data_IF_087005099069
#
_entry.id   IF_087005099069
#
_cell.length_a   1.000
_cell.length_b   1.000
_cell.length_c   1.000
_cell.angle_alpha   90.00
_cell.angle_beta   90.00
_cell.angle_gamma   90.00
#
_symmetry.space_group_name_H-M   'P 1'
#
loop_
_entity.id
_entity.type
_entity.pdbx_description
1 polymer ?
#
# COMPACT_ATOMS: atom_id res chain seq x y z
N UNK A 1 -11.22 -17.64 6.14
CA UNK A 1 -12.33 -16.96 5.88
C UNK A 1 -12.39 -15.82 5.44
N UNK A 2 -13.14 -14.97 4.19
CA UNK A 2 -12.72 -13.64 3.74
C UNK A 2 -13.37 -12.70 4.89
N UNK A 3 -12.71 -11.73 5.25
CA UNK A 3 -12.51 -10.51 5.82
C UNK A 3 -14.40 -9.85 5.37
N UNK A 4 -14.89 -9.19 6.55
CA UNK A 4 -16.14 -8.55 6.25
C UNK A 4 -15.92 -7.10 5.95
N UNK A 5 -14.68 -6.24 6.03
CA UNK A 5 -14.02 -5.38 5.87
C UNK A 5 -13.64 -4.97 4.74
N UNK A 6 -13.78 -3.65 4.21
CA UNK A 6 -13.21 -3.55 2.83
C UNK A 6 -11.79 -2.64 3.08
N UNK A 7 -10.42 -2.71 2.48
CA UNK A 7 -9.12 -1.71 2.66
C UNK A 7 -9.93 -0.44 2.93
N UNK A 8 -10.51 0.17 2.33
CA UNK A 8 -11.50 1.47 2.35
C UNK A 8 -11.21 1.68 3.67
N UNK A 9 -12.56 1.02 4.59
CA UNK A 9 -13.11 0.73 5.58
C UNK A 9 -11.91 1.22 7.01
N UNK A 10 -11.23 0.07 6.97
CA UNK A 10 -9.91 -0.33 7.75
C UNK A 10 -8.83 0.81 7.51
N UNK A 11 -8.46 1.34 6.00
CA UNK A 11 -7.77 2.75 5.75
C UNK A 11 -8.06 3.69 6.18
N UNK A 12 -9.59 4.05 6.34
CA UNK A 12 -10.27 4.86 7.16
C UNK A 12 -9.92 5.06 8.67
N UNK A 13 -10.43 4.19 9.42
CA UNK A 13 -10.36 4.24 10.38
C UNK A 13 -8.13 3.79 10.75
N UNK A 14 -7.44 3.19 10.60
CA UNK A 14 -6.08 3.90 10.49
C UNK A 14 -5.52 4.97 10.58
N UNK A 15 -6.20 5.44 9.34
CA UNK A 15 -5.68 6.88 8.92
C UNK A 15 -6.07 7.84 10.15
N UNK A 16 -7.51 7.76 10.34
CA UNK A 16 -7.79 8.43 11.81
C UNK A 16 -7.11 8.61 13.10
N UNK A 17 -7.01 7.30 13.87
CA UNK A 17 -6.47 6.86 14.38
C UNK A 17 -4.92 7.58 14.72
N UNK A 18 -3.98 7.51 13.30
CA UNK A 18 -2.49 7.91 13.19
C UNK A 18 -2.33 9.43 13.39
N UNK A 19 -3.65 10.11 12.64
CA UNK A 19 -4.49 11.64 12.67
C UNK A 19 -4.11 11.90 14.23
N UNK A 20 -4.34 11.16 15.11
CA UNK A 20 -4.42 11.77 16.79
C UNK A 20 -3.27 11.31 17.18
N UNK A 21 -2.71 10.13 16.88
CA UNK A 21 -1.18 10.00 17.62
C UNK A 21 -0.05 10.52 17.02
N UNK A 22 0.22 11.33 16.21
CA UNK A 22 1.23 12.12 15.44
C UNK A 22 0.42 13.77 15.42
N UNK A 23 1.27 14.54 15.19
CA UNK A 23 0.57 15.74 15.06
C UNK A 23 0.56 16.66 13.57
N UNK A 24 0.07 15.46 12.95
CA UNK A 24 -0.37 16.19 11.61
C UNK A 24 -0.75 17.12 11.41
N UNK A 25 0.10 18.23 10.72
CA UNK A 25 -0.36 19.42 10.39
C UNK A 25 -0.54 19.49 9.02
N UNK A 26 -0.46 18.59 8.19
CA UNK A 26 -1.43 18.28 6.68
C UNK A 26 -2.15 17.04 6.41
N UNK A 27 -3.50 17.46 6.63
CA UNK A 27 -4.68 16.06 6.10
C UNK A 27 -3.79 15.34 5.31
N UNK A 28 -4.35 13.75 5.30
CA UNK A 28 -4.12 12.66 4.30
C UNK A 28 -4.86 13.31 3.19
N UNK A 29 -4.16 13.49 1.82
CA UNK A 29 -4.85 14.15 0.49
C UNK A 29 -5.19 12.95 -0.19
N UNK A 30 -5.99 12.86 0.36
CA UNK A 30 -7.69 11.74 -0.38
C UNK A 30 -7.49 12.36 -2.21
N UNK A 31 -7.14 12.09 -3.39
CA UNK A 31 -7.84 12.74 -4.64
C UNK A 31 -9.28 12.40 -4.43
N UNK A 32 -9.84 13.53 -4.04
CA UNK A 32 -10.87 13.80 -4.73
C UNK A 32 -11.34 15.56 -5.62
N UNK A 33 -12.41 14.94 -6.32
CA UNK A 33 -12.54 16.94 -7.82
C UNK A 33 -13.42 17.67 -6.77
N UNK A 34 -13.90 17.37 -5.61
CA UNK A 34 -14.81 18.26 -4.79
C UNK A 34 -14.51 18.82 -3.28
N UNK A 35 -13.54 19.03 -2.89
CA UNK A 35 -13.29 20.20 -1.72
C UNK A 35 -12.64 21.32 -1.69
N UNK A 36 -12.70 22.54 -2.36
CA UNK A 36 -11.92 23.65 -2.72
C UNK A 36 -13.24 24.80 -2.70
N UNK A 37 -14.06 24.91 -1.60
CA UNK A 37 -15.08 25.34 -0.80
C UNK A 37 -15.23 26.20 0.32
N UNK A 38 -14.64 26.50 0.78
CA UNK A 38 -14.77 27.59 1.70
C UNK A 38 -13.65 28.87 1.85
N UNK A 39 -14.40 30.29 2.17
CA UNK A 39 -13.71 31.44 1.87
C UNK A 39 -12.91 31.87 2.97
N UNK A 40 -12.56 31.50 3.35
CA UNK A 40 -12.05 31.90 5.16
C UNK A 40 -10.91 30.75 5.39
N UNK A 41 -10.17 29.65 4.65
CA UNK A 41 -9.49 28.32 5.34
C UNK A 41 -8.88 28.29 4.39
N UNK A 42 -7.82 29.47 4.04
CA UNK A 42 -6.58 28.97 3.38
C UNK A 42 -5.90 27.63 3.48
N UNK A 43 -5.51 26.74 3.27
CA UNK A 43 -4.42 25.90 3.42
C UNK A 43 -3.07 26.36 3.15
N UNK A 44 -3.20 27.59 4.19
CA UNK A 44 -1.68 27.65 4.38
C UNK A 44 -1.02 26.12 4.81
N UNK A 45 -0.84 25.12 3.81
CA UNK A 45 -0.43 23.51 4.66
C UNK A 45 0.97 23.96 5.31
N UNK A 46 0.90 23.89 6.31
CA UNK A 46 1.69 24.34 7.60
C UNK A 46 3.51 23.51 7.14
N UNK A 47 3.83 23.49 5.99
CA UNK A 47 5.12 23.14 5.57
C UNK A 47 6.14 24.18 5.94
N UNK A 48 5.94 24.74 6.93
CA UNK A 48 6.96 25.26 7.55
C UNK A 48 7.39 25.18 8.70
N UNK A 49 7.19 23.56 8.50
CA UNK A 49 7.65 23.00 10.26
C UNK A 49 8.44 21.49 9.40
N UNK A 50 9.37 20.96 9.88
CA UNK A 50 10.31 19.67 9.79
C UNK A 50 8.97 18.83 9.61
N UNK A 51 9.05 17.57 8.73
CA UNK A 51 8.16 16.25 8.53
C UNK A 51 8.73 15.20 8.10
N UNK A 52 8.08 14.41 7.56
CA UNK A 52 8.70 12.78 6.77
C UNK A 52 7.48 12.69 5.83
N UNK A 53 7.86 11.94 4.80
CA UNK A 53 6.63 11.15 4.33
C UNK A 53 6.64 9.77 4.87
N UNK A 54 5.16 9.25 4.98
CA UNK A 54 5.01 8.10 5.31
C UNK A 54 3.77 7.26 3.80
N UNK A 55 4.48 6.25 3.87
CA UNK A 55 3.83 5.60 2.68
C UNK A 55 2.69 4.34 3.32
N UNK A 56 1.37 3.86 3.25
CA UNK A 56 1.08 3.12 3.82
C UNK A 56 0.07 2.46 2.51
N UNK A 57 0.63 1.22 2.45
CA UNK A 57 -0.25 0.26 1.88
C UNK A 57 -1.43 -0.45 2.03
N UNK A 58 -2.73 -0.13 2.33
CA UNK A 58 -3.72 -0.82 3.67
C UNK A 58 -4.01 -2.32 2.52
N UNK A 59 -3.95 -3.07 3.35
CA UNK A 59 -4.26 -4.64 3.37
C UNK A 59 -5.79 -5.45 3.91
N UNK A 60 -6.40 -5.57 3.15
CA UNK A 60 -7.73 -6.82 4.36
C UNK A 60 -6.69 -7.95 4.41
N UNK A 61 -6.47 -8.48 5.78
CA UNK A 61 -6.66 -9.82 6.33
C UNK A 61 -7.91 -11.11 6.13
N UNK A 62 -7.21 -12.19 5.42
CA UNK A 62 -8.01 -13.54 5.79
C UNK A 62 -7.77 -13.90 7.21
N UNK A 63 -8.68 -14.47 7.69
CA UNK A 63 -8.74 -15.13 8.73
C UNK A 63 -9.03 -16.44 8.93
N UNK A 64 -7.88 -17.32 9.39
CA UNK A 64 -7.54 -18.76 9.27
C UNK A 64 -7.60 -19.21 11.03
N UNK A 65 -8.85 -20.36 10.87
CA UNK A 65 -9.26 -20.76 11.69
C UNK A 65 -8.34 -22.96 11.56
N UNK A 66 -8.49 -23.47 10.40
CA UNK A 66 -7.91 -24.63 10.50
C UNK A 66 -6.49 -24.67 10.41
N UNK A 67 -6.33 -25.96 11.15
CA UNK A 67 -4.91 -26.22 11.07
C UNK A 67 -4.46 -27.22 9.94
N UNK A 68 -5.60 -27.26 8.99
CA UNK A 68 -5.34 -27.47 7.23
C UNK A 68 -4.72 -26.79 6.78
N UNK A 69 -4.38 -24.94 7.12
CA UNK A 69 -4.06 -24.14 6.45
C UNK A 69 -2.36 -24.75 5.85
N UNK A 70 -2.11 -24.22 4.80
CA UNK A 70 -0.79 -24.51 4.33
C UNK A 70 0.09 -23.94 5.42
N UNK A 71 0.45 -23.08 6.04
CA UNK A 71 1.17 -22.75 6.86
C UNK A 71 1.60 -23.28 8.25
N UNK A 72 0.45 -23.88 8.35
CA UNK A 72 0.16 -25.09 9.26
C UNK A 72 0.75 -26.26 9.14
N UNK A 73 -0.01 -27.23 8.02
CA UNK A 73 0.00 -28.05 7.19
C UNK A 73 1.39 -28.58 6.67
N UNK A 74 1.22 -27.44 5.91
CA UNK A 74 3.22 -27.60 4.42
C UNK A 74 4.27 -27.53 5.29
N UNK A 75 4.51 -26.28 5.91
CA UNK A 75 5.29 -25.57 6.33
C UNK A 75 5.51 -25.77 8.08
N UNK A 76 4.57 -25.91 8.70
CA UNK A 76 4.87 -26.92 9.70
C UNK A 76 5.14 -25.25 10.62
N UNK A 77 4.85 -23.85 10.78
CA UNK A 77 5.01 -22.34 10.79
C UNK A 77 4.52 -22.83 12.68
N UNK A 78 5.24 -22.27 13.42
CA UNK A 78 4.63 -22.06 15.20
C UNK A 78 3.63 -21.03 15.20
N UNK A 79 2.46 -21.10 13.97
CA UNK A 79 1.60 -20.23 14.21
C UNK A 79 0.18 -20.93 15.47
N UNK A 80 -0.38 -19.66 15.67
CA UNK A 80 -1.27 -19.87 17.21
C UNK A 80 -2.80 -19.55 16.27
N UNK A 81 -3.53 -20.68 16.14
CA UNK A 81 -4.89 -20.75 15.43
C UNK A 81 -5.49 -20.10 16.55
N UNK A 82 -6.93 -19.02 15.47
CA UNK A 82 -6.63 -18.59 14.91
C UNK A 82 -5.55 -17.85 14.54
N UNK A 83 -5.21 -17.55 13.60
CA UNK A 83 -4.47 -16.19 12.34
C UNK A 83 -4.63 -15.82 11.75
N UNK A 84 -3.95 -14.51 11.04
CA UNK A 84 -4.02 -13.66 10.14
C UNK A 84 -3.37 -13.86 9.23
N UNK A 85 -3.78 -13.60 8.01
CA UNK A 85 -2.82 -13.54 6.49
C UNK A 85 -3.60 -12.62 5.56
N UNK A 86 -2.57 -12.15 4.62
CA UNK A 86 -2.74 -11.43 3.60
C UNK A 86 -1.83 -11.55 2.50
N UNK A 87 -2.50 -11.20 1.10
CA UNK A 87 -1.66 -11.56 -0.46
C UNK A 87 -0.93 -10.71 -0.15
N UNK A 88 0.33 -11.10 -1.07
CA UNK A 88 1.41 -10.22 -1.99
C UNK A 88 0.62 -9.81 -2.95
N UNK A 89 0.31 -9.48 -3.86
CA UNK A 89 0.31 -9.10 -5.43
C UNK A 89 1.31 -9.77 -6.14
N UNK A 90 1.06 -10.91 -7.01
CA UNK A 90 1.71 -11.72 -7.63
C UNK A 90 2.39 -10.72 -8.48
N UNK A 91 3.55 -11.28 -8.93
CA UNK A 91 4.49 -10.32 -9.56
C UNK A 91 3.80 -10.70 -11.34
N UNK A 92 3.55 -11.43 -11.69
CA UNK A 92 2.73 -11.75 -12.71
C UNK A 92 1.74 -10.75 -13.46
N UNK A 93 0.96 -10.26 -12.06
CA UNK A 93 -0.51 -9.76 -11.90
C UNK A 93 0.12 -7.94 -12.16
N UNK A 94 0.81 -7.72 -11.38
CA UNK A 94 1.74 -6.23 -10.71
C UNK A 94 2.70 -6.17 -10.44
N UNK A 95 3.20 -5.11 -11.03
CA UNK A 95 4.74 -4.73 -10.33
C UNK A 95 4.58 -3.21 -8.77
N UNK A 96 3.29 -3.93 -8.21
CA UNK A 96 3.48 -3.14 -6.86
C UNK A 96 4.59 -3.36 -6.46
N UNK A 97 4.74 -4.79 -5.61
CA UNK A 97 5.78 -5.11 -4.61
C UNK A 97 7.08 -4.70 -5.05
N UNK A 98 7.59 -5.09 -6.24
CA UNK A 98 8.71 -4.63 -6.41
C UNK A 98 8.85 -2.98 -6.08
N UNK A 99 7.94 -2.56 -6.54
CA UNK A 99 7.69 -0.89 -6.86
C UNK A 99 7.90 -0.70 -4.91
N UNK A 100 7.48 -1.06 -3.92
CA UNK A 100 7.41 -0.83 -2.66
C UNK A 100 8.49 -1.14 -1.77
N UNK A 101 9.13 -2.38 -2.67
CA UNK A 101 10.42 -2.56 -2.01
C UNK A 101 11.68 -1.79 -2.56
N UNK A 102 11.78 -1.16 -3.32
CA UNK A 102 12.37 0.20 -3.86
C UNK A 102 11.83 1.50 -3.46
N UNK A 103 10.94 1.90 -3.21
CA UNK A 103 10.35 2.69 -2.76
C UNK A 103 11.16 2.79 -1.08
N UNK A 104 10.94 1.51 -0.44
CA UNK A 104 11.69 1.52 0.93
C UNK A 104 13.24 1.21 0.75
N UNK A 105 13.89 2.66 0.59
CA UNK A 105 15.32 2.60 0.07
C UNK A 105 16.22 2.81 1.65
N UNK A 106 14.92 2.84 3.00
CA UNK A 106 15.64 3.35 3.81
C UNK A 106 15.68 4.56 4.39
N UNK A 107 15.21 5.89 3.65
CA UNK A 107 15.10 7.10 3.56
C UNK A 107 13.74 7.14 3.55
N UNK A 108 12.75 6.40 3.02
CA UNK A 108 11.59 5.74 3.04
C UNK A 108 10.68 5.56 4.18
N UNK A 109 9.48 6.11 5.06
CA UNK A 109 8.97 5.36 5.80
C UNK A 109 7.73 4.34 4.43
N UNK A 110 7.75 3.42 4.40
CA UNK A 110 6.92 2.25 3.22
C UNK A 110 6.36 1.18 4.43
N UNK A 111 4.82 0.86 4.73
CA UNK A 111 5.06 0.15 5.26
C UNK A 111 3.24 -0.87 4.48
N UNK A 112 3.01 -2.24 4.39
CA UNK A 112 1.94 -2.92 4.41
C UNK A 112 1.28 -2.47 5.85
N UNK A 113 0.07 -1.69 5.82
CA UNK A 113 -0.53 -1.59 7.08
C UNK A 113 -1.70 -2.94 6.88
N UNK A 114 -1.53 -3.80 8.29
CA UNK A 114 -2.76 -4.88 8.02
C UNK A 114 -3.42 -5.04 9.34
N UNK A 115 -4.89 -5.28 9.36
CA UNK A 115 -5.79 -5.39 10.49
C UNK A 115 -5.24 -6.77 11.26
N UNK A 116 -5.78 -7.40 12.47
CA UNK A 116 -5.82 -8.36 13.23
C UNK A 116 -7.33 -8.63 13.53
N UNK A 117 -8.03 -8.08 12.98
CA UNK A 117 -9.65 -8.13 12.97
C UNK A 117 -10.37 -8.32 11.38
N UNK A 118 -11.13 -9.14 11.35
CA UNK A 118 -11.95 -9.51 10.40
C UNK A 118 -13.51 -9.19 10.02
N UNK A 119 -14.08 -9.08 11.32
CA UNK A 119 -15.28 -8.88 11.28
C UNK A 119 -15.53 -7.18 11.34
N UNK A 120 -16.98 -6.57 11.28
CA UNK A 120 -17.42 -5.29 11.37
C UNK A 120 -17.32 -5.23 12.73
N UNK A 121 -17.79 -6.38 13.34
CA UNK A 121 -17.89 -5.69 14.72
C UNK A 121 -16.58 -5.30 15.78
N UNK A 122 -15.35 -6.29 15.13
CA UNK A 122 -14.51 -5.67 15.60
C UNK A 122 -13.57 -4.31 15.37
N UNK A 123 -13.98 -4.00 14.03
CA UNK A 123 -13.49 -2.79 13.73
C UNK A 123 -14.04 -1.70 14.72
N UNK A 124 -15.44 -1.66 14.43
CA UNK A 124 -15.78 -0.94 15.37
C UNK A 124 -15.75 -0.96 16.86
N UNK A 125 -15.06 -2.16 17.60
CA UNK A 125 -14.77 -2.23 18.54
C UNK A 125 -13.26 -1.60 18.72
N UNK A 126 -12.54 -1.85 17.50
CA UNK A 126 -10.91 -1.21 18.02
C UNK A 126 -11.14 0.44 17.51
N UNK A 127 -12.09 0.86 16.97
CA UNK A 127 -12.03 2.51 16.71
C UNK A 127 -12.86 2.92 17.96
N UNK A 128 -13.56 2.62 18.54
CA UNK A 128 -14.04 2.88 20.20
C UNK A 128 -13.18 2.95 21.03
N UNK A 129 -12.56 2.43 21.20
CA UNK A 129 -11.17 1.74 21.95
C UNK A 129 -9.91 2.52 21.23
N UNK A 130 -9.75 3.22 20.51
CA UNK A 130 -8.83 4.01 20.14
C UNK A 130 -7.86 2.42 19.73
N UNK A 131 -7.57 1.68 19.04
CA UNK A 131 -7.03 0.58 19.23
C UNK A 131 -7.26 -0.24 17.88
N UNK A 132 -7.41 0.77 16.64
CA UNK A 132 -7.20 0.07 15.37
C UNK A 132 -5.87 0.02 14.99
N UNK A 133 -4.72 0.76 15.36
CA UNK A 133 -3.26 0.77 14.88
C UNK A 133 -2.71 -0.08 15.83
N UNK A 134 -3.08 -0.52 17.73
CA UNK A 134 -2.93 -0.99 18.71
C UNK A 134 -3.15 -2.39 17.73
N UNK A 135 -3.91 -2.99 17.20
CA UNK A 135 -4.54 -4.21 16.59
C UNK A 135 -3.92 -4.34 15.20
N UNK A 136 -3.14 -3.64 14.85
CA UNK A 136 -2.49 -3.68 13.11
C UNK A 136 -1.24 -4.12 13.36
N UNK A 137 -0.32 -4.46 12.49
CA UNK A 137 0.65 -5.02 12.03
C UNK A 137 1.51 -3.76 10.73
N UNK A 138 2.66 -3.70 10.87
CA UNK A 138 3.04 -3.17 10.18
C UNK A 138 4.58 -3.20 9.36
N UNK A 139 4.17 -3.86 7.91
CA UNK A 139 5.44 -4.90 7.61
C UNK A 139 6.35 -3.93 6.46
N UNK A 140 7.57 -3.53 6.99
CA UNK A 140 8.18 -3.01 5.61
C UNK A 140 8.27 -4.63 4.20
N UNK A 141 8.81 -2.95 3.05
CA UNK A 141 8.09 -4.31 2.06
C UNK A 141 9.88 -4.65 1.88
N UNK A 142 11.03 -3.86 2.13
CA UNK A 142 12.25 -4.60 2.40
C UNK A 142 12.51 -5.82 3.04
N UNK A 143 11.54 -6.24 4.35
CA UNK A 143 11.61 -7.18 4.98
C UNK A 143 10.87 -8.47 4.21
N UNK A 144 10.60 -8.45 3.53
CA UNK A 144 10.04 -9.52 2.36
C UNK A 144 11.29 -9.32 1.35
N UNK A 145 11.72 -8.57 0.50
CA UNK A 145 12.66 -9.00 -0.39
C UNK A 145 11.88 -8.70 -1.70
N UNK A 146 12.73 -9.15 -2.52
CA UNK A 146 12.25 -9.11 -3.96
C UNK A 146 11.65 -10.84 -4.46
N UNK A 147 10.48 -10.85 -4.96
CA UNK A 147 10.02 -12.18 -5.71
C UNK A 147 10.52 -12.23 -7.19
N UNK A 148 11.04 -13.42 -6.98
CA UNK A 148 11.57 -13.52 -8.45
C UNK A 148 11.08 -14.86 -9.15
N UNK A 149 9.50 -15.47 -8.63
CA UNK A 149 8.79 -15.85 -9.13
C UNK A 149 7.13 -15.76 -9.58
N UNK A 150 6.33 -16.58 -10.04
CA UNK A 150 5.24 -16.24 -10.32
C UNK A 150 4.06 -16.99 -9.32
N UNK A 151 4.51 -17.48 -8.34
CA UNK A 151 3.69 -18.25 -7.21
C UNK A 151 2.63 -16.75 -6.51
N UNK A 152 2.13 -17.60 -5.28
CA UNK A 152 1.03 -16.67 -4.64
C UNK A 152 1.75 -16.90 -3.48
N UNK A 153 2.31 -15.67 -3.23
CA UNK A 153 3.07 -15.07 -1.91
C UNK A 153 1.58 -14.55 -0.83
N UNK A 154 2.06 -14.88 0.40
CA UNK A 154 1.29 -13.70 1.63
C UNK A 154 2.22 -13.53 2.68
N UNK A 155 1.82 -12.73 3.93
CA UNK A 155 2.22 -12.83 4.71
C UNK A 155 1.22 -13.27 5.84
N UNK A 156 1.17 -14.17 6.75
CA UNK A 156 1.05 -14.78 7.74
C UNK A 156 1.36 -14.41 9.19
N UNK A 157 0.40 -14.41 10.08
CA UNK A 157 0.37 -13.48 11.54
C UNK A 157 -0.41 -13.68 12.63
N UNK A 158 -0.32 -13.91 13.19
CA UNK A 158 -0.46 -14.64 14.61
C UNK A 158 -0.13 -13.41 15.77
N UNK A 159 -0.56 -13.41 16.87
CA UNK A 159 -0.07 -12.66 17.96
C UNK A 159 1.04 -12.57 18.51
N UNK A 160 1.97 -13.27 17.92
CA UNK A 160 3.20 -13.41 18.52
C UNK A 160 4.48 -13.49 16.95
N UNK A 161 4.02 -14.11 16.09
CA UNK A 161 5.02 -14.54 15.06
C UNK A 161 4.44 -13.64 13.77
N UNK A 162 4.95 -13.76 12.83
CA UNK A 162 4.58 -13.08 11.63
C UNK A 162 6.15 -13.98 10.47
N UNK A 163 4.60 -14.50 9.55
CA UNK A 163 6.05 -15.32 8.64
C UNK A 163 6.00 -14.52 6.79
N UNK A 164 6.28 -14.31 6.05
CA UNK A 164 6.64 -14.59 4.50
C UNK A 164 6.25 -15.63 4.21
N UNK A 165 5.24 -16.00 3.26
CA UNK A 165 4.73 -17.68 3.08
C UNK A 165 5.06 -17.69 1.80
N UNK A 166 6.62 -17.97 1.27
CA UNK A 166 6.85 -19.12 -0.18
C UNK A 166 7.58 -19.86 0.05
N UNK A 167 9.14 -19.16 0.40
CA UNK A 167 9.82 -20.00 1.55
C UNK A 167 10.21 -19.35 2.60
N UNK A 168 9.16 -20.23 3.74
CA UNK A 168 8.69 -19.84 5.27
C UNK A 168 9.85 -18.83 5.87
N UNK A 169 9.75 -17.51 5.90
CA UNK A 169 10.94 -16.58 6.48
C UNK A 169 10.27 -15.79 7.32
N UNK A 170 10.44 -15.52 8.56
CA UNK A 170 10.10 -15.34 9.92
C UNK A 170 10.62 -13.64 10.03
N UNK A 171 9.58 -12.80 9.88
CA UNK A 171 9.44 -11.32 9.65
C UNK A 171 9.44 -10.62 11.18
N UNK A 172 10.05 -9.68 11.28
CA UNK A 172 9.06 -8.64 12.61
C UNK A 172 8.91 -7.45 12.07
N UNK A 173 7.22 -7.53 11.64
CA UNK A 173 6.38 -6.21 11.88
C UNK A 173 6.60 -5.21 13.12
N UNK A 174 6.13 -4.00 12.55
CA UNK A 174 6.53 -3.27 13.63
C UNK A 174 5.34 -3.27 14.17
N UNK A 175 4.68 -2.75 15.59
CA UNK A 175 3.68 -2.43 16.35
C UNK A 175 3.34 -0.90 16.34
N UNK A 176 2.65 -0.82 16.63
CA UNK A 176 2.01 0.69 16.62
C UNK A 176 2.85 1.60 17.73
N UNK A 177 3.65 1.36 18.74
CA UNK A 177 4.36 2.29 19.11
C UNK A 177 5.74 2.10 18.11
N UNK A 178 6.17 1.56 17.96
CA UNK A 178 7.71 1.46 17.48
C UNK A 178 7.36 2.08 16.15
N UNK A 179 6.25 2.10 15.24
CA UNK A 179 5.60 3.09 14.25
C UNK A 179 5.95 4.05 14.32
N UNK A 180 5.37 4.70 15.78
CA UNK A 180 5.00 5.76 16.31
C UNK A 180 6.86 6.70 16.38
N UNK A 181 7.47 5.46 17.10
CA UNK A 181 8.90 6.08 17.13
C UNK A 181 9.89 6.03 16.18
N UNK A 182 9.41 5.19 15.15
CA UNK A 182 10.41 5.81 14.08
C UNK A 182 10.09 6.52 12.74
N UNK A 183 8.54 7.06 12.97
CA UNK A 183 8.02 8.55 12.39
C UNK A 183 8.62 9.66 13.59
N UNK A 184 9.01 9.71 14.73
CA UNK A 184 9.21 10.28 15.64
C UNK A 184 10.99 10.76 14.97
N UNK A 185 11.49 9.43 15.31
CA UNK A 185 13.08 9.52 14.47
C UNK A 185 13.27 10.31 13.20
N UNK A 186 12.31 10.26 12.04
CA UNK A 186 12.31 10.55 11.17
C UNK A 186 11.78 11.85 10.85
N UNK A 187 11.02 12.54 11.88
CA UNK A 187 10.84 14.02 11.43
C UNK A 187 12.38 14.24 12.32
N UNK A 188 12.72 14.00 13.14
CA UNK A 188 13.70 14.43 13.79
C UNK A 188 14.98 14.87 13.43
N UNK A 189 14.77 13.64 11.97
CA UNK A 189 16.44 13.74 11.43
C UNK A 189 17.08 15.04 10.61
N UNK A 190 15.61 15.65 10.24
CA UNK A 190 15.31 16.79 9.15
C UNK A 190 14.76 17.77 9.75
N UNK A 191 15.74 18.83 10.32
CA UNK A 191 14.59 20.09 10.33
C UNK A 191 14.71 20.83 9.71
N UNK A 192 14.85 20.83 8.29
CA UNK A 192 14.28 21.70 7.35
C UNK A 192 12.49 21.25 7.51
N UNK A 193 11.77 22.64 7.14
CA UNK A 193 10.40 22.89 6.62
C UNK A 193 9.87 21.82 5.53
N UNK A 194 9.30 21.05 5.48
CA UNK A 194 8.87 20.23 4.89
C UNK A 194 8.42 21.29 3.17
N UNK A 195 8.20 22.34 3.29
CA UNK A 195 8.00 23.00 1.96
C UNK A 195 9.74 23.03 1.31
N UNK A 196 10.60 23.15 1.78
CA UNK A 196 12.41 23.08 1.18
C UNK A 196 12.28 21.43 1.04
N UNK A 197 11.76 20.29 1.62
CA UNK A 197 11.91 18.97 1.17
C UNK A 197 11.53 18.30 0.21
N UNK A 198 10.55 19.19 -0.39
CA UNK A 198 9.36 18.90 -1.36
C UNK A 198 10.22 18.34 -2.71
N UNK A 199 11.13 19.01 -3.21
CA UNK A 199 11.79 18.89 -4.61
C UNK A 199 12.23 17.54 -4.25
N UNK A 200 13.28 16.91 -3.28
CA UNK A 200 13.50 15.88 -2.86
C UNK A 200 12.92 14.83 -2.89
N UNK A 201 11.81 14.78 -2.34
CA UNK A 201 10.82 13.85 -2.28
C UNK A 201 10.38 13.13 -4.03
N UNK A 202 9.78 14.84 -4.54
CA UNK A 202 9.54 14.30 -5.77
C UNK A 202 10.33 13.67 -6.84
N UNK A 203 11.82 14.32 -6.85
CA UNK A 203 12.85 13.64 -7.32
C UNK A 203 13.32 12.12 -7.14
N UNK A 204 13.23 11.74 -5.21
CA UNK A 204 13.47 10.93 -4.52
C UNK A 204 12.15 9.66 -5.52
N UNK A 205 11.13 10.03 -5.04
CA UNK A 205 9.78 9.26 -5.44
C UNK A 205 9.85 9.06 -7.33
N UNK A 206 10.00 9.85 -8.22
CA UNK A 206 10.26 9.11 -9.54
C UNK A 206 11.64 8.61 -9.59
N UNK A 207 11.96 8.88 -8.75
CA UNK A 207 13.81 8.20 -9.03
C UNK A 207 13.42 6.43 -8.71
N UNK A 208 12.94 6.49 -7.75
CA UNK A 208 12.44 4.75 -7.48
C UNK A 208 11.92 4.39 -8.13
N UNK A 209 10.56 4.95 -8.43
CA UNK A 209 10.00 4.59 -9.63
C UNK A 209 10.33 3.54 -11.22
N UNK A 210 11.34 4.91 -11.26
CA UNK A 210 12.57 4.33 -12.54
C UNK A 210 13.10 3.38 -12.29
N UNK A 211 13.79 3.23 -11.43
CA UNK A 211 14.56 1.91 -10.73
C UNK A 211 14.04 0.75 -10.75
N UNK A 212 12.37 0.62 -9.90
CA UNK A 212 11.88 -0.01 -9.95
C UNK A 212 11.29 -0.99 -11.56
N UNK A 213 10.76 -0.18 -11.53
CA UNK A 213 10.99 -0.48 -13.71
C UNK A 213 11.95 -1.07 -13.90
N UNK A 214 13.17 -0.64 -14.07
CA UNK A 214 14.46 -1.71 -14.50
C UNK A 214 14.45 -2.89 -13.70
N UNK A 215 14.20 -2.40 -12.35
CA UNK A 215 14.54 -4.04 -11.24
C UNK A 215 13.50 -5.25 -11.87
N UNK A 216 12.20 -4.78 -12.03
CA UNK A 216 11.45 -5.44 -12.50
C UNK A 216 11.91 -5.98 -13.95
N UNK A 217 12.12 -5.50 -14.82
CA UNK A 217 12.27 -5.81 -16.47
C UNK A 217 13.35 -6.90 -15.90
N UNK A 218 14.40 -6.48 -15.09
CA UNK A 218 15.61 -7.62 -14.78
C UNK A 218 14.80 -8.57 -14.14
N UNK A 219 14.18 -8.90 -13.10
CA UNK A 219 13.41 -9.92 -12.47
C UNK A 219 12.56 -10.97 -13.43
N UNK A 220 12.22 -10.41 -14.71
CA UNK A 220 11.65 -10.76 -15.70
C UNK A 220 11.99 -11.85 -16.75
N UNK A 221 13.16 -10.71 -17.21
CA UNK A 221 14.15 -11.29 -18.11
C UNK A 221 14.42 -12.76 -17.52
N UNK A 222 14.97 -12.67 -16.18
CA UNK A 222 15.84 -13.92 -15.46
C UNK A 222 15.22 -15.03 -15.53
N UNK A 223 13.42 -14.98 -15.26
CA UNK A 223 12.72 -15.87 -15.12
C UNK A 223 12.14 -16.44 -16.82
N UNK A 224 12.51 -15.68 -17.55
CA UNK A 224 12.40 -15.98 -19.18
C UNK A 224 13.46 -16.75 -19.37
N UNK A 225 14.73 -16.43 -19.14
CA UNK A 225 15.91 -16.71 -19.37
C UNK A 225 16.28 -18.48 -18.54
N UNK A 226 15.56 -18.59 -17.03
CA UNK A 226 15.96 -19.91 -16.76
C UNK A 226 14.37 -20.57 -16.85
N UNK A 227 13.36 -20.29 -16.99
CA UNK A 227 12.43 -21.25 -18.14
C UNK A 227 12.34 -21.56 -19.59
N UNK A 228 13.40 -20.63 -20.06
CA UNK A 228 13.98 -20.76 -21.71
C UNK A 228 14.86 -22.19 -21.56
N UNK A 229 16.03 -22.32 -20.73
CA UNK A 229 16.96 -23.03 -20.10
C UNK A 229 16.08 -24.90 -19.33
N UNK A 230 15.69 -24.81 -18.81
CA UNK A 230 14.42 -25.99 -18.13
C UNK A 230 13.62 -26.27 -19.67
N UNK A 231 13.64 -25.60 -20.44
CA UNK A 231 12.62 -26.04 -22.14
C UNK A 231 13.29 -26.58 -22.96
N UNK A 232 14.84 -26.50 -22.86
CA UNK A 232 15.86 -26.82 -23.70
C UNK A 232 16.64 -27.85 -23.38
N UNK A 233 16.28 -28.55 -22.21
CA UNK A 233 16.82 -29.64 -21.62
C UNK A 233 16.06 -31.01 -22.19
N UNK A 234 16.49 -32.03 -22.98
CA UNK A 234 15.31 -33.36 -23.45
C UNK A 234 15.17 -34.06 -22.74
N UNK A 235 13.51 -33.89 -21.69
CA UNK A 235 12.74 -34.95 -21.10
C UNK A 235 11.19 -34.81 -21.44
N UNK A 236 10.97 -35.43 -22.30
CA UNK A 236 9.24 -35.78 -23.00
C UNK A 236 8.26 -35.04 -22.57
N UNK A 237 7.68 -34.29 -22.68
CA UNK A 237 6.15 -34.28 -23.10
C UNK A 237 5.92 -33.32 -23.98
N UNK A 238 5.54 -33.46 -25.28
CA UNK A 238 4.77 -32.57 -25.94
C UNK A 238 3.23 -32.00 -25.55
N UNK A 239 2.70 -30.91 -24.94
CA UNK A 239 1.64 -30.14 -24.89
C UNK A 239 1.75 -28.68 -25.77
N UNK A 240 1.04 -28.86 -26.93
CA UNK A 240 1.01 -27.69 -27.28
C UNK A 240 -0.14 -26.70 -26.78
N UNK A 241 0.17 -25.46 -26.52
CA UNK A 241 -0.83 -24.54 -26.03
C UNK A 241 -1.29 -23.83 -27.06
N UNK A 242 -2.03 -24.53 -27.92
CA UNK A 242 -2.53 -23.56 -29.27
C UNK A 242 -3.26 -22.04 -28.46
N UNK A 243 -2.93 -20.93 -29.44
CA UNK A 243 -3.67 -19.60 -28.86
C UNK A 243 -5.21 -19.51 -29.02
N UNK A 244 -5.96 -18.69 -28.33
CA UNK A 244 -6.91 -18.61 -27.68
C UNK A 244 -7.22 -17.57 -28.53
N UNK A 245 -8.84 -17.45 -30.01
CA UNK A 245 -8.92 -16.21 -30.53
C UNK A 245 -9.70 -15.34 -29.26
N UNK A 246 -9.21 -14.14 -29.54
CA UNK A 246 -10.13 -12.92 -29.21
C UNK A 246 -11.06 -12.78 -30.11
N UNK A 247 -12.33 -12.94 -29.24
CA UNK A 247 -13.48 -12.74 -29.77
C UNK A 247 -14.43 -12.13 -28.49
N UNK A 248 -14.68 -11.01 -28.47
CA UNK A 248 -15.40 -10.17 -27.86
C UNK A 248 -16.63 -9.82 -29.02
N UNK A 249 -18.30 -10.00 -28.87
CA UNK A 249 -19.31 -9.55 -29.94
C UNK A 249 -19.52 -8.34 -28.78
N UNK A 250 -20.14 -7.44 -29.66
CA UNK A 250 -20.73 -6.01 -29.29
C UNK A 250 -22.40 -6.52 -29.03
N UNK A 251 -22.60 -6.32 -27.63
CA UNK A 251 -23.88 -5.96 -27.28
C UNK A 251 -24.12 -4.74 -27.41
N UNK A 252 -25.05 -4.32 -28.35
CA UNK A 252 -25.63 -2.98 -28.34
C UNK A 252 -27.00 -2.74 -27.45
N UNK A 253 -26.53 -1.82 -27.06
CA UNK A 253 -28.14 -1.56 -26.06
C UNK A 253 -28.35 -0.18 -26.23
N UNK A 254 -29.18 -0.17 -26.89
CA UNK A 254 -30.03 1.65 -26.83
C UNK A 254 -30.46 2.38 -25.73
N UNK A 255 -29.92 2.65 -24.87
CA UNK A 255 -30.59 3.91 -23.93
C UNK A 255 -30.99 5.53 -24.34
N UNK A 256 -32.18 5.51 -23.93
CA UNK A 256 -32.90 6.62 -24.91
C UNK A 256 -32.38 8.11 -23.64
N UNK A 257 -32.12 9.24 -23.88
CA UNK A 257 -31.50 10.30 -23.72
C UNK A 257 -32.34 10.63 -23.24
N UNK A 258 -33.02 10.70 -22.02
CA UNK A 258 -33.70 11.23 -20.84
C UNK A 258 -32.73 12.64 -20.21
N UNK A 259 -33.20 14.28 -20.20
CA UNK A 259 -32.41 15.13 -19.50
C UNK A 259 -32.23 15.45 -18.25
N UNK A 260 -30.90 15.47 -18.50
CA UNK A 260 -30.00 15.85 -17.22
C UNK A 260 -30.57 17.13 -16.54
N UNK A 261 -31.11 17.15 -15.21
CA UNK A 261 -31.34 18.77 -14.22
C UNK A 261 -29.79 19.01 -14.09
N UNK A 262 -29.46 20.76 -14.66
CA UNK A 262 -28.64 21.28 -13.94
C UNK A 262 -27.98 20.86 -12.72
N UNK A 263 -27.03 20.35 -12.64
CA UNK A 263 -25.72 20.06 -11.37
C UNK A 263 -25.44 21.37 -10.59
N UNK A 264 -25.82 21.86 -9.49
CA UNK A 264 -25.06 22.99 -8.94
C UNK A 264 -23.52 23.47 -9.74
N UNK A 265 -23.71 24.73 -10.21
CA UNK A 265 -22.70 25.36 -11.14
C UNK A 265 -21.26 25.17 -10.01
N UNK A 266 -20.57 24.41 -10.61
CA UNK A 266 -18.90 23.71 -9.91
C UNK A 266 -18.52 25.18 -10.25
N UNK A 267 -17.89 25.68 -9.21
CA UNK A 267 -17.13 27.16 -9.19
C UNK A 267 -15.70 26.56 -9.54
N UNK A 268 -14.96 27.64 -10.74
CA UNK A 268 -14.03 27.30 -10.87
C UNK A 268 -12.92 27.36 -10.13
N UNK A 269 -11.77 26.05 -9.48
CA UNK A 269 -11.05 25.65 -8.53
C UNK A 269 -9.93 27.03 -8.87
N UNK A 270 -9.61 27.38 -7.48
CA UNK A 270 -8.22 27.96 -7.70
C UNK A 270 -7.17 27.48 -7.88
N UNK A 271 -6.06 27.92 -8.63
CA UNK A 271 -4.51 27.42 -9.00
C UNK A 271 -4.41 27.13 -7.61
N UNK A 272 -3.40 25.62 -7.40
CA UNK A 272 -2.52 25.37 -6.72
C UNK A 272 -1.40 26.26 -6.30
N UNK A 273 -1.08 26.33 -5.26
CA UNK A 273 0.40 27.15 -5.16
C UNK A 273 1.59 25.97 -5.81
N UNK A 274 2.18 26.47 -5.63
CA UNK A 274 3.81 25.87 -6.39
C UNK A 274 4.13 24.36 -5.11
N UNK A 275 4.07 24.41 -4.31
CA UNK A 275 3.94 23.39 -2.63
C UNK A 275 2.78 22.17 -3.11
N UNK A 276 1.90 23.40 -3.15
CA UNK A 276 0.38 22.43 -3.33
C UNK A 276 0.59 21.34 -4.11
N UNK A 277 0.87 21.80 -5.51
CA UNK A 277 1.38 21.09 -6.66
C UNK A 277 2.39 20.07 -6.71
N UNK A 278 3.38 20.34 -6.17
CA UNK A 278 4.28 19.46 -6.08
C UNK A 278 4.16 18.24 -5.03
N UNK A 279 2.94 18.45 -3.71
CA UNK A 279 2.40 17.55 -3.03
C UNK A 279 1.57 17.03 -3.52
N UNK A 280 0.48 17.30 -4.14
CA UNK A 280 -0.30 16.23 -5.45
C UNK A 280 0.91 15.66 -6.03
N UNK A 281 1.65 15.94 -6.75
CA UNK A 281 2.55 15.05 -7.90
C UNK A 281 3.17 13.68 -6.91
N UNK A 282 3.70 14.33 -5.61
CA UNK A 282 4.38 13.14 -4.78
C UNK A 282 3.14 12.16 -4.64
N UNK A 283 1.89 12.32 -4.25
CA UNK A 283 0.75 11.95 -3.83
C UNK A 283 0.35 10.75 -4.82
N UNK A 284 0.09 11.92 -6.44
CA UNK A 284 -0.28 10.94 -7.60
C UNK A 284 0.66 9.91 -7.87
N UNK A 285 1.85 10.26 -7.40
CA UNK A 285 3.14 9.20 -7.94
C UNK A 285 2.87 8.04 -6.80
N UNK A 286 3.13 7.90 -5.53
CA UNK A 286 2.24 7.19 -4.22
C UNK A 286 1.57 6.19 -4.96
N UNK A 287 0.27 7.20 -5.32
CA UNK A 287 -0.99 6.48 -5.35
C UNK A 287 -0.59 5.32 -6.99
N UNK A 288 -0.57 6.27 -7.87
CA UNK A 288 -0.31 5.24 -8.77
C UNK A 288 0.74 4.53 -9.30
N UNK A 289 1.72 5.06 -8.92
CA UNK A 289 2.76 4.64 -9.52
C UNK A 289 3.10 3.34 -8.38
N UNK A 290 2.95 2.98 -7.39
CA UNK A 290 3.10 2.60 -5.80
C UNK A 290 2.06 1.47 -5.34
N UNK A 291 1.16 2.46 -5.47
CA UNK A 291 -0.36 2.02 -4.61
C UNK A 291 -0.88 1.84 -3.36
N UNK A 292 0.17 3.11 -2.49
CA UNK A 292 0.34 3.37 -1.34
C UNK A 292 -0.22 4.89 -1.51
N UNK A 293 -0.69 4.83 0.04
CA UNK A 293 -1.06 6.67 0.28
C UNK A 293 -0.40 6.72 0.87
N UNK A 294 -0.18 8.53 0.42
CA UNK A 294 1.12 9.37 1.25
C UNK A 294 0.06 9.90 2.12
N UNK A 295 1.27 9.87 3.29
CA UNK A 295 0.99 10.84 4.61
C UNK A 295 1.94 11.75 5.22
N UNK A 296 1.86 13.47 5.07
CA UNK A 296 3.18 13.90 5.67
C UNK A 296 2.86 14.19 7.04
N UNK A 297 3.96 13.81 7.85
CA UNK A 297 3.91 13.69 9.59
C UNK A 297 4.65 14.83 9.21
N UNK A 298 4.24 15.82 10.48
CA UNK A 298 4.96 16.87 11.34
C UNK A 298 4.59 16.94 12.95
N UNK A 299 5.09 17.83 13.71
CA UNK A 299 4.89 18.18 15.05
C UNK A 299 4.27 18.72 15.24
N UNK A 300 3.52 18.95 16.48
CA UNK A 300 2.79 19.84 16.89
C UNK A 300 2.69 21.07 16.88
N UNK A 301 1.74 22.31 16.40
CA UNK A 301 1.46 23.27 16.92
C UNK A 301 1.86 23.39 18.54
#
# INVERSE_FOLDING_TARGET
MIPEISEFSYGFALTNEIVGWLPLSAAPVFPSLIEEGKENGGYDVKLDKPGAPLYLQFKRADYMTRSSATEIKHYGLPLSLPFHRFPITQRKKSFQHTSLVELDDGTNLVFYAAPRFHMVSEINDAWRSVQVAGRSIFVAPSMIGLIHDDDKHHVAYDAQHAYFCSEPKEISPLTASALGERILERVASDSRPVREQLPEWLGNIRSRRAQARQTQQKIVAEIVAVRRAVRATPDDTDEIYAAVPSGRAALDSGEQETAVPSGPEIRESRPLSPEEQTLRAISDEALHGFGAQLFVVQPKS
#
